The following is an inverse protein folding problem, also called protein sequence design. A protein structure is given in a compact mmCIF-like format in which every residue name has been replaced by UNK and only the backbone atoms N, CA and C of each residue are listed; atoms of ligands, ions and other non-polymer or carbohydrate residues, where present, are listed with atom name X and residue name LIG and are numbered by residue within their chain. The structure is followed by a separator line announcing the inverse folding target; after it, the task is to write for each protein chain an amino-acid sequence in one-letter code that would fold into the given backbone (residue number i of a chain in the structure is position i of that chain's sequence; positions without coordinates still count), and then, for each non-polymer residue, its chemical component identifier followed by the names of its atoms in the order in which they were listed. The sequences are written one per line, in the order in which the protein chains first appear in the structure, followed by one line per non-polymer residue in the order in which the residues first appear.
data_IF_866698040501
#
_entry.id   IF_866698040501
#
_cell.length_a   1.000
_cell.length_b   1.000
_cell.length_c   1.000
_cell.angle_alpha   90.00
_cell.angle_beta   90.00
_cell.angle_gamma   90.00
#
_symmetry.space_group_name_H-M   'P 1'
#
loop_
_entity.id
_entity.type
_entity.pdbx_description
1 polymer ?
#
# COMPACT_ATOMS: atom_id res chain seq x y z
N UNK A 1 43.32 -48.37 -53.31
CA UNK A 1 43.23 -46.50 -53.25
C UNK A 1 42.13 -46.49 -53.70
N UNK A 2 41.10 -46.70 -54.84
CA UNK A 2 39.86 -46.09 -55.26
C UNK A 2 38.57 -46.49 -54.20
N UNK A 3 39.28 -48.38 -53.72
CA UNK A 3 37.82 -48.57 -52.88
C UNK A 3 38.14 -48.01 -50.89
N UNK A 4 39.18 -47.46 -51.31
CA UNK A 4 39.07 -46.71 -49.95
C UNK A 4 38.71 -45.35 -49.77
N UNK A 5 38.94 -44.86 -50.84
CA UNK A 5 38.19 -43.41 -51.36
C UNK A 5 36.65 -43.41 -50.96
N UNK A 6 36.53 -43.91 -52.23
CA UNK A 6 34.85 -44.14 -52.21
C UNK A 6 34.51 -44.71 -51.10
N UNK A 7 34.94 -45.52 -50.09
CA UNK A 7 34.19 -45.77 -48.59
C UNK A 7 34.49 -44.96 -47.99
N UNK A 8 35.68 -44.03 -47.81
CA UNK A 8 35.55 -42.46 -47.01
C UNK A 8 34.70 -41.75 -47.57
N UNK A 9 34.51 -41.50 -48.60
CA UNK A 9 33.60 -40.71 -49.33
C UNK A 9 31.84 -40.67 -48.80
N UNK A 10 31.70 -42.47 -48.67
CA UNK A 10 30.34 -42.84 -48.47
C UNK A 10 30.02 -42.68 -46.98
N UNK A 11 30.99 -42.50 -46.00
CA UNK A 11 31.05 -42.95 -44.73
C UNK A 11 30.54 -41.18 -44.34
N UNK A 12 31.47 -39.91 -44.92
CA UNK A 12 31.29 -38.82 -44.41
C UNK A 12 30.10 -38.24 -44.69
N UNK A 13 29.49 -38.43 -46.26
CA UNK A 13 28.35 -38.07 -46.29
C UNK A 13 27.11 -38.90 -45.84
N UNK A 14 27.35 -40.04 -45.22
CA UNK A 14 26.27 -40.34 -44.21
C UNK A 14 26.79 -39.92 -42.66
N UNK A 15 27.84 -39.72 -42.14
CA UNK A 15 27.40 -38.59 -40.92
C UNK A 15 27.04 -36.89 -41.42
N UNK A 16 27.46 -36.49 -42.30
CA UNK A 16 26.66 -35.23 -42.73
C UNK A 16 25.01 -35.70 -43.16
N UNK A 17 24.51 -36.55 -43.78
CA UNK A 17 23.06 -36.58 -43.65
C UNK A 17 22.52 -36.95 -42.20
N UNK A 18 23.33 -37.18 -41.15
CA UNK A 18 22.93 -38.29 -39.95
C UNK A 18 22.78 -36.81 -38.85
N UNK A 19 23.75 -35.86 -39.26
CA UNK A 19 23.75 -34.55 -38.88
C UNK A 19 22.59 -33.99 -39.08
N UNK A 20 22.39 -33.81 -40.24
CA UNK A 20 20.98 -32.27 -40.67
C UNK A 20 19.78 -33.42 -40.75
N UNK A 21 19.82 -34.87 -40.70
CA UNK A 21 18.83 -35.39 -39.76
C UNK A 21 18.22 -35.02 -38.27
N UNK A 22 19.61 -35.16 -37.36
CA UNK A 22 19.43 -34.87 -36.25
C UNK A 22 18.64 -32.80 -35.80
N UNK A 23 19.69 -31.80 -36.53
CA UNK A 23 19.08 -30.81 -36.71
C UNK A 23 17.36 -30.49 -37.26
N UNK A 24 17.22 -31.29 -38.25
CA UNK A 24 15.80 -31.16 -38.55
C UNK A 24 14.75 -32.02 -37.68
N UNK A 25 15.36 -32.59 -36.73
CA UNK A 25 14.21 -33.46 -35.39
C UNK A 25 13.71 -32.41 -34.67
N UNK A 26 15.44 -31.23 -34.32
CA UNK A 26 15.03 -30.87 -33.33
C UNK A 26 14.85 -29.14 -33.20
N UNK A 27 15.01 -28.66 -34.69
CA UNK A 27 14.64 -27.64 -35.15
C UNK A 27 13.37 -27.40 -36.08
N UNK A 28 12.84 -26.15 -35.97
CA UNK A 28 12.28 -25.63 -37.37
C UNK A 28 12.78 -25.85 -38.49
N UNK A 29 12.75 -26.17 -40.08
CA UNK A 29 14.33 -26.15 -40.98
C UNK A 29 13.16 -25.32 -42.28
N UNK A 30 13.54 -24.72 -42.93
CA UNK A 30 12.65 -24.16 -44.21
C UNK A 30 13.55 -23.67 -45.36
N UNK A 31 13.31 -24.09 -46.67
CA UNK A 31 14.15 -23.96 -47.66
C UNK A 31 13.68 -23.09 -48.43
N UNK A 32 14.49 -22.08 -49.54
CA UNK A 32 14.09 -21.23 -50.34
C UNK A 32 15.01 -20.86 -51.10
N UNK A 33 14.21 -20.48 -52.23
CA UNK A 33 15.51 -19.79 -53.20
C UNK A 33 15.83 -18.61 -52.70
N UNK A 34 16.40 -18.02 -53.21
CA UNK A 34 17.36 -16.69 -53.14
C UNK A 34 16.21 -15.83 -53.33
N UNK A 35 15.46 -15.39 -53.99
CA UNK A 35 14.51 -14.71 -54.01
C UNK A 35 13.45 -14.74 -53.00
N UNK A 36 13.31 -15.79 -52.16
CA UNK A 36 12.48 -16.07 -51.11
C UNK A 36 10.79 -16.65 -51.55
N UNK A 37 11.57 -17.62 -52.22
CA UNK A 37 10.31 -18.84 -52.76
C UNK A 37 10.38 -20.10 -51.82
N UNK A 38 9.25 -20.21 -51.08
CA UNK A 38 9.87 -22.05 -50.59
C UNK A 38 9.95 -23.25 -51.16
N UNK A 39 11.11 -23.57 -50.65
CA UNK A 39 11.20 -24.86 -51.50
C UNK A 39 10.77 -26.35 -50.99
N UNK A 40 10.92 -26.19 -49.61
CA UNK A 40 11.01 -27.28 -48.52
C UNK A 40 10.93 -27.02 -47.51
N UNK A 41 9.88 -27.48 -46.55
CA UNK A 41 9.77 -27.17 -44.92
C UNK A 41 9.76 -28.60 -44.33
N UNK A 42 10.07 -28.69 -42.96
CA UNK A 42 10.17 -29.96 -42.25
C UNK A 42 8.79 -30.03 -41.42
N UNK A 43 8.51 -30.72 -40.77
CA UNK A 43 7.06 -31.24 -39.90
C UNK A 43 6.94 -30.00 -39.14
N UNK A 44 8.55 -29.77 -38.45
CA UNK A 44 8.45 -28.70 -36.72
C UNK A 44 8.26 -27.24 -37.39
N UNK A 45 8.99 -27.13 -38.77
CA UNK A 45 8.08 -25.93 -39.19
C UNK A 45 6.76 -25.52 -39.58
N UNK A 46 6.52 -26.75 -39.96
CA UNK A 46 4.67 -26.68 -40.82
C UNK A 46 3.63 -26.84 -39.54
N UNK A 47 4.31 -27.54 -38.38
CA UNK A 47 3.64 -27.89 -36.52
C UNK A 47 3.76 -26.40 -36.50
N UNK A 48 4.91 -25.53 -36.27
CA UNK A 48 5.08 -24.20 -35.52
C UNK A 48 4.23 -23.15 -36.45
N UNK A 49 4.22 -23.30 -37.22
CA UNK A 49 3.39 -22.15 -38.57
C UNK A 49 1.83 -22.45 -38.55
N UNK A 50 1.60 -23.75 -38.42
CA UNK A 50 -0.30 -24.33 -38.05
C UNK A 50 -0.34 -24.55 -40.11
N UNK A 51 0.77 -24.32 -40.46
CA UNK A 51 0.39 -24.72 -42.14
C UNK A 51 0.82 -26.41 -42.74
N UNK A 52 0.35 -26.89 -43.91
CA UNK A 52 0.51 -27.95 -44.56
C UNK A 52 1.68 -27.71 -45.52
N UNK A 53 2.23 -28.95 -45.78
CA UNK A 53 3.16 -28.37 -46.80
C UNK A 53 2.83 -28.01 -48.00
N UNK A 54 1.80 -28.65 -48.68
CA UNK A 54 1.35 -27.98 -50.21
C UNK A 54 0.48 -26.71 -49.47
N UNK A 55 0.47 -25.77 -49.05
CA UNK A 55 0.18 -24.79 -48.66
C UNK A 55 1.06 -23.18 -48.64
N UNK A 56 2.69 -23.75 -48.25
CA UNK A 56 3.50 -22.76 -48.77
C UNK A 56 5.02 -23.30 -49.61
N UNK A 57 4.74 -24.44 -50.24
CA UNK A 57 5.87 -24.67 -51.33
C UNK A 57 5.64 -24.01 -52.60
N UNK A 58 6.32 -23.63 -53.38
CA UNK A 58 5.80 -22.29 -54.05
C UNK A 58 5.45 -20.88 -53.69
N UNK A 59 4.93 -20.83 -52.33
CA UNK A 59 4.79 -19.34 -52.09
C UNK A 59 6.19 -18.62 -51.48
N UNK A 60 5.78 -17.10 -51.43
CA UNK A 60 6.96 -16.39 -50.95
C UNK A 60 7.07 -16.08 -49.43
N UNK A 61 8.15 -16.28 -49.06
CA UNK A 61 8.36 -16.02 -47.37
C UNK A 61 7.60 -15.06 -47.04
N UNK A 62 7.25 -13.79 -47.62
CA UNK A 62 6.28 -12.98 -46.83
C UNK A 62 4.66 -13.32 -46.26
N UNK A 63 4.34 -14.27 -46.70
CA UNK A 63 3.14 -15.08 -46.37
C UNK A 63 3.25 -15.20 -44.66
N UNK A 64 4.26 -15.08 -43.88
CA UNK A 64 4.58 -15.38 -42.86
C UNK A 64 4.86 -14.20 -41.76
N UNK A 65 5.26 -13.55 -42.29
CA UNK A 65 5.45 -11.52 -41.75
C UNK A 65 4.47 -10.85 -41.89
N UNK A 66 4.35 -10.09 -41.04
CA UNK A 66 3.60 -8.85 -40.97
C UNK A 66 3.60 -8.03 -42.07
N UNK A 67 2.01 -7.64 -42.70
CA UNK A 67 2.19 -6.87 -44.31
C UNK A 67 2.46 -5.81 -44.14
N UNK A 68 3.27 -5.31 -42.93
CA UNK A 68 4.18 -3.68 -42.81
C UNK A 68 5.38 -4.04 -43.02
N UNK A 69 5.85 -5.02 -42.52
CA UNK A 69 7.63 -6.05 -42.56
C UNK A 69 7.44 -6.37 -44.10
N UNK A 70 6.19 -7.02 -44.70
CA UNK A 70 6.54 -7.83 -45.79
C UNK A 70 6.62 -6.62 -47.04
N UNK A 71 6.31 -5.24 -46.77
CA UNK A 71 6.09 -4.24 -47.29
C UNK A 71 7.58 -2.94 -47.72
N UNK A 72 8.11 -3.72 -46.27
CA UNK A 72 9.36 -2.46 -46.46
C UNK A 72 10.45 -2.65 -46.87
N UNK A 73 11.14 -1.51 -46.91
CA UNK A 73 12.61 -1.64 -47.54
C UNK A 73 14.00 -2.63 -46.82
N UNK A 74 13.49 -2.68 -45.35
CA UNK A 74 14.84 -3.20 -44.82
C UNK A 74 13.92 -5.16 -45.32
N UNK A 75 12.83 -5.21 -45.47
CA UNK A 75 12.84 -6.87 -45.81
C UNK A 75 13.29 -7.19 -47.42
N UNK A 76 13.43 -6.19 -48.45
CA UNK A 76 14.11 -6.10 -49.72
C UNK A 76 15.70 -6.16 -49.54
N UNK A 77 15.98 -5.25 -48.39
CA UNK A 77 17.66 -5.52 -48.22
C UNK A 77 18.12 -6.79 -47.36
N UNK A 78 16.46 -7.19 -46.88
CA UNK A 78 17.16 -8.67 -46.38
C UNK A 78 17.37 -9.55 -47.11
N UNK A 79 16.79 -9.59 -48.19
CA UNK A 79 16.53 -11.01 -49.19
C UNK A 79 17.58 -10.51 -50.48
N UNK A 80 18.17 -9.54 -50.27
CA UNK A 80 19.42 -8.89 -51.35
C UNK A 80 20.86 -9.68 -50.13
N UNK A 81 20.51 -9.33 -49.29
CA UNK A 81 21.87 -9.44 -48.23
C UNK A 81 22.08 -11.04 -48.23
N UNK A 82 21.22 -12.14 -48.44
CA UNK A 82 20.91 -13.64 -48.00
C UNK A 82 21.20 -14.21 -49.66
N UNK A 83 21.03 -13.32 -50.89
CA UNK A 83 21.05 -13.22 -52.13
C UNK A 83 23.17 -13.17 -52.37
N UNK A 84 23.46 -12.25 -51.65
CA UNK A 84 25.17 -11.80 -51.74
C UNK A 84 25.69 -12.57 -51.08
N UNK A 85 25.53 -13.74 -49.99
CA UNK A 85 25.72 -15.00 -49.18
C UNK A 85 26.03 -14.54 -48.03
N UNK A 86 25.57 -13.64 -47.15
CA UNK A 86 25.47 -13.48 -45.76
C UNK A 86 24.59 -13.80 -45.09
N UNK A 87 24.98 -14.47 -44.22
CA UNK A 87 23.75 -14.86 -43.42
C UNK A 87 22.96 -14.42 -42.90
N UNK A 88 22.18 -14.17 -41.67
CA UNK A 88 21.26 -13.40 -40.84
C UNK A 88 21.08 -13.99 -39.66
N UNK A 89 21.16 -13.68 -38.80
CA UNK A 89 20.84 -14.40 -37.39
C UNK A 89 19.82 -13.36 -36.22
N UNK A 90 18.89 -13.65 -35.86
CA UNK A 90 17.86 -13.09 -35.30
C UNK A 90 16.48 -13.11 -34.40
N UNK A 91 15.81 -12.79 -33.64
CA UNK A 91 14.65 -12.94 -33.26
C UNK A 91 13.54 -12.38 -34.33
N UNK A 92 13.20 -13.26 -35.06
CA UNK A 92 11.81 -12.61 -35.98
C UNK A 92 10.40 -12.55 -35.54
N UNK A 93 9.96 -11.62 -35.67
CA UNK A 93 8.69 -11.91 -35.27
C UNK A 93 7.44 -12.16 -36.71
N UNK A 94 6.78 -13.34 -36.41
CA UNK A 94 6.20 -13.91 -37.85
C UNK A 94 4.60 -14.46 -37.60
N UNK A 95 3.88 -14.40 -38.63
CA UNK A 95 2.51 -14.89 -38.42
C UNK A 95 2.31 -16.13 -38.68
N UNK A 96 1.19 -17.04 -37.89
CA UNK A 96 0.85 -18.59 -38.40
C UNK A 96 0.11 -18.21 -39.40
N UNK A 97 -0.50 -19.60 -39.58
CA UNK A 97 -2.00 -19.59 -40.47
C UNK A 97 -3.10 -19.04 -40.28
N UNK A 98 -3.10 -18.64 -38.85
CA UNK A 98 -4.32 -17.88 -38.11
C UNK A 98 -4.31 -16.76 -38.03
N UNK A 99 -2.95 -16.17 -38.38
CA UNK A 99 -2.61 -14.81 -37.84
C UNK A 99 -2.10 -14.50 -36.91
N UNK A 100 -1.88 -15.68 -35.81
CA UNK A 100 -0.82 -15.40 -34.33
C UNK A 100 0.49 -15.06 -34.57
N UNK A 101 0.88 -14.42 -33.61
CA UNK A 101 1.86 -14.23 -33.32
C UNK A 101 3.17 -15.15 -33.17
N UNK A 102 4.02 -15.56 -33.79
CA UNK A 102 4.73 -16.54 -33.51
C UNK A 102 6.21 -16.24 -33.43
N UNK A 103 7.17 -15.93 -32.58
CA UNK A 103 8.12 -15.33 -32.04
C UNK A 103 9.23 -16.53 -32.29
N UNK A 104 10.47 -16.49 -33.38
CA UNK A 104 11.23 -17.23 -33.97
C UNK A 104 12.43 -17.05 -33.63
N UNK A 105 13.56 -17.40 -33.11
CA UNK A 105 14.85 -17.37 -33.20
C UNK A 105 15.64 -18.36 -34.10
N UNK A 106 16.21 -17.27 -35.15
CA UNK A 106 16.22 -18.00 -36.36
C UNK A 106 17.37 -17.40 -37.09
N UNK A 107 18.43 -18.33 -37.69
CA UNK A 107 19.15 -18.27 -38.71
C UNK A 107 18.70 -18.54 -39.90
N UNK A 108 19.58 -17.34 -40.75
CA UNK A 108 19.18 -17.84 -42.38
C UNK A 108 20.28 -17.81 -42.62
N UNK A 109 20.92 -19.16 -44.15
CA UNK A 109 22.33 -19.62 -44.42
C UNK A 109 21.84 -19.84 -46.00
N UNK A 110 22.42 -18.88 -46.49
CA UNK A 110 22.97 -18.79 -47.77
C UNK A 110 23.67 -20.47 -47.91
N UNK A 111 23.43 -21.11 -48.81
CA UNK A 111 23.97 -22.55 -49.34
C UNK A 111 24.55 -22.12 -51.11
N UNK A 112 26.12 -22.96 -51.02
CA UNK A 112 26.30 -22.86 -52.77
C UNK A 112 26.07 -24.00 -52.78
N UNK A 113 26.17 -24.30 -54.22
CA UNK A 113 26.04 -25.98 -54.85
C UNK A 113 27.72 -26.66 -55.01
N UNK A 114 27.82 -27.37 -55.69
CA UNK A 114 29.09 -28.10 -56.19
C UNK A 114 30.00 -27.32 -57.22
N UNK A 115 29.38 -26.00 -57.44
CA UNK A 115 29.95 -25.45 -58.50
C UNK A 115 30.74 -24.20 -57.71
N UNK A 116 29.99 -24.09 -56.35
CA UNK A 116 30.52 -22.79 -55.59
C UNK A 116 29.38 -21.04 -56.10
N UNK A 117 28.28 -21.91 -56.23
CA UNK A 117 27.29 -20.73 -56.88
C UNK A 117 26.26 -20.92 -55.79
N UNK A 118 25.98 -19.81 -55.11
CA UNK A 118 24.39 -19.97 -54.52
C UNK A 118 23.33 -20.38 -55.25
N UNK A 119 22.66 -21.11 -54.38
CA UNK A 119 21.69 -21.30 -54.98
C UNK A 119 20.03 -21.62 -54.36
N UNK A 120 20.52 -21.77 -52.64
CA UNK A 120 19.27 -21.68 -51.79
C UNK A 120 19.75 -21.29 -50.21
N UNK A 121 18.98 -20.76 -49.76
CA UNK A 121 18.80 -19.98 -48.19
C UNK A 121 17.99 -21.17 -47.48
N UNK A 122 18.86 -21.88 -45.98
CA UNK A 122 18.20 -22.52 -45.49
C UNK A 122 18.03 -21.93 -44.52
N UNK A 123 16.65 -22.14 -43.75
CA UNK A 123 16.84 -21.40 -42.28
C UNK A 123 16.06 -22.52 -41.19
N UNK A 124 17.07 -22.48 -40.29
CA UNK A 124 17.00 -22.94 -38.91
C UNK A 124 16.11 -21.88 -37.86
N UNK A 125 15.29 -22.62 -37.86
CA UNK A 125 13.97 -21.76 -36.22
C UNK A 125 13.92 -22.40 -34.68
N UNK A 126 13.78 -21.65 -33.72
CA UNK A 126 13.57 -22.33 -32.72
C UNK A 126 12.13 -21.36 -32.55
N UNK A 127 10.89 -21.95 -31.98
CA UNK A 127 9.83 -21.01 -31.30
C UNK A 127 10.31 -20.58 -30.63
N UNK A 128 10.20 -19.41 -30.33
CA UNK A 128 10.49 -18.76 -28.48
C UNK A 128 9.10 -17.93 -28.14
N UNK A 129 8.03 -17.96 -28.43
CA UNK A 129 6.67 -17.43 -28.66
C UNK A 129 6.51 -17.36 -26.98
N UNK A 130 6.63 -18.81 -26.22
CA UNK A 130 6.45 -18.73 -24.36
C UNK A 130 7.49 -17.91 -23.95
N UNK A 131 8.38 -18.10 -24.28
CA UNK A 131 9.59 -16.96 -23.60
C UNK A 131 9.42 -15.73 -23.48
N UNK A 132 9.51 -15.12 -25.16
CA UNK A 132 8.50 -13.87 -25.49
C UNK A 132 7.83 -13.22 -24.83
N UNK A 133 6.50 -13.96 -24.30
CA UNK A 133 5.35 -14.00 -23.86
C UNK A 133 6.09 -13.79 -22.25
N UNK A 134 6.33 -14.62 -21.78
CA UNK A 134 7.19 -14.41 -20.47
C UNK A 134 7.87 -13.35 -20.20
N UNK A 135 9.15 -12.74 -20.88
CA UNK A 135 9.59 -12.01 -20.61
C UNK A 135 8.93 -10.88 -20.54
N UNK A 136 7.64 -9.88 -21.58
CA UNK A 136 6.74 -9.57 -21.50
C UNK A 136 6.55 -9.34 -20.40
N UNK A 137 5.49 -10.71 -19.76
CA UNK A 137 4.66 -10.27 -18.64
C UNK A 137 5.43 -10.29 -17.14
N UNK A 138 6.67 -10.43 -17.22
CA UNK A 138 7.67 -10.30 -15.79
C UNK A 138 8.32 -8.69 -15.97
N UNK A 139 8.26 -8.50 -17.46
CA UNK A 139 8.35 -7.15 -17.76
C UNK A 139 7.37 -5.74 -16.90
N UNK A 140 5.96 -6.20 -17.40
CA UNK A 140 4.90 -5.64 -17.14
C UNK A 140 4.67 -5.65 -15.29
N UNK A 141 4.78 -6.98 -14.49
CA UNK A 141 4.81 -7.09 -13.58
C UNK A 141 5.81 -6.59 -12.53
N UNK A 142 7.08 -6.38 -13.15
CA UNK A 142 7.87 -5.83 -12.82
C UNK A 142 7.38 -4.07 -12.54
N UNK A 143 7.34 -3.18 -13.63
CA UNK A 143 6.66 -1.60 -13.47
C UNK A 143 5.64 -1.76 -12.92
N UNK A 144 4.92 -3.00 -12.62
CA UNK A 144 3.77 -2.62 -11.61
C UNK A 144 4.05 -2.61 -10.30
N UNK A 145 4.98 -3.67 -9.98
CA UNK A 145 5.43 -3.69 -8.68
C UNK A 145 6.72 -2.33 -8.51
N UNK A 146 7.37 -1.55 -9.19
CA UNK A 146 7.40 -0.80 -8.72
C UNK A 146 6.68 0.49 -8.43
N UNK A 147 5.63 1.19 -9.67
CA UNK A 147 4.53 1.94 -9.59
C UNK A 147 3.90 1.35 -7.94
N UNK A 148 3.71 0.36 -7.55
CA UNK A 148 3.00 0.36 -6.34
C UNK A 148 3.89 0.48 -5.17
N UNK A 149 4.75 0.26 -5.16
CA UNK A 149 5.83 0.78 -4.02
C UNK A 149 6.44 1.63 -4.00
N UNK A 150 6.58 3.04 -5.01
CA UNK A 150 6.40 4.35 -4.84
C UNK A 150 5.10 5.45 -4.54
N UNK A 151 3.86 4.22 -4.73
CA UNK A 151 2.88 4.96 -3.92
C UNK A 151 2.73 4.51 -2.99
N UNK A 152 3.23 3.41 -2.69
CA UNK A 152 3.04 2.77 -0.93
C UNK A 152 4.08 3.77 0.11
N UNK A 153 5.51 3.62 -0.36
CA UNK A 153 6.10 5.04 -0.10
C UNK A 153 5.81 6.59 -0.04
N UNK A 154 4.95 6.92 -0.79
CA UNK A 154 4.34 8.31 -0.82
C UNK A 154 3.19 8.36 0.58
N UNK A 155 2.24 7.21 0.48
CA UNK A 155 1.07 6.65 1.35
C UNK A 155 1.76 6.72 3.00
N UNK A 156 2.91 5.93 2.93
CA UNK A 156 3.87 5.82 4.01
C UNK A 156 3.82 7.52 4.67
N UNK A 157 4.55 8.16 3.64
CA UNK A 157 4.96 9.43 4.42
C UNK A 157 4.17 10.23 4.85
N UNK A 158 2.73 10.41 4.11
CA UNK A 158 1.26 11.14 4.92
C UNK A 158 1.27 10.19 6.03
N UNK A 159 0.91 8.58 5.95
CA UNK A 159 0.98 8.00 6.96
C UNK A 159 1.24 8.59 8.93
N UNK A 160 3.01 9.04 8.50
CA UNK A 160 3.93 9.48 9.51
C UNK A 160 3.45 10.81 9.59
N UNK A 161 3.30 11.78 8.50
CA UNK A 161 2.63 13.37 9.05
C UNK A 161 1.24 13.37 10.40
N UNK A 162 0.48 12.33 9.70
CA UNK A 162 -0.85 12.12 10.55
C UNK A 162 -0.96 11.39 11.73
N UNK A 163 0.40 10.54 11.95
CA UNK A 163 1.10 9.75 13.42
C UNK A 163 1.53 11.12 14.10
N UNK A 164 2.40 11.67 13.68
CA UNK A 164 2.99 12.78 14.61
C UNK A 164 2.06 14.27 14.69
N UNK A 165 0.93 14.77 13.65
CA UNK A 165 -0.07 15.08 14.50
C UNK A 165 -0.60 14.83 15.24
N UNK A 166 -0.95 13.82 15.52
CA UNK A 166 -2.00 13.03 17.11
C UNK A 166 -0.93 13.09 17.70
N UNK A 167 0.72 12.82 17.82
CA UNK A 167 1.42 12.83 19.49
C UNK A 167 1.27 14.55 19.72
N UNK A 168 1.40 15.09 18.78
CA UNK A 168 1.29 17.00 19.23
C UNK A 168 0.35 17.23 19.85
N UNK A 169 -1.41 16.62 19.47
CA UNK A 169 -2.57 16.94 19.79
C UNK A 169 -2.37 15.82 21.05
N UNK A 170 -2.12 14.85 21.27
CA UNK A 170 -1.76 14.24 22.55
C UNK A 170 -1.48 14.87 23.92
N UNK A 171 -0.28 15.29 23.44
CA UNK A 171 0.79 16.23 24.27
C UNK A 171 -0.07 17.28 24.69
N UNK A 172 -0.89 18.60 23.83
CA UNK A 172 -1.69 19.53 24.30
C UNK A 172 -2.85 18.91 24.95
N UNK A 173 -3.65 17.67 24.43
CA UNK A 173 -4.07 17.14 25.53
C UNK A 173 -3.83 16.95 26.77
N UNK A 174 -2.87 16.41 27.59
CA UNK A 174 -2.79 16.18 28.44
C UNK A 174 -1.99 17.26 29.41
N UNK A 175 -1.51 18.54 28.44
CA UNK A 175 -1.48 19.84 29.62
C UNK A 175 -2.81 20.32 29.95
N UNK A 176 -3.43 20.26 29.25
CA UNK A 176 -5.30 20.68 28.93
C UNK A 176 -5.84 20.15 30.23
N UNK A 177 -5.64 18.80 30.42
CA UNK A 177 -6.04 17.89 31.57
C UNK A 177 -5.29 18.14 32.63
N UNK A 178 -4.27 18.37 32.93
CA UNK A 178 -3.23 18.79 34.18
C UNK A 178 -3.95 20.02 34.64
N UNK A 179 -4.56 21.14 33.69
CA UNK A 179 -4.77 22.72 34.06
C UNK A 179 -6.30 22.46 34.25
N UNK A 180 -7.24 21.58 34.01
CA UNK A 180 -8.38 21.16 34.15
C UNK A 180 -8.18 20.93 35.64
N UNK A 181 -7.49 20.01 36.05
CA UNK A 181 -7.48 19.18 37.42
C UNK A 181 -6.72 20.36 38.04
N UNK A 182 -5.97 20.97 38.08
CA UNK A 182 -5.56 22.37 38.95
C UNK A 182 -6.82 23.07 39.38
N UNK A 183 -7.36 23.67 38.03
CA UNK A 183 -8.71 24.17 38.40
C UNK A 183 -9.76 23.92 39.32
N UNK A 184 -9.95 22.18 39.12
CA UNK A 184 -10.69 21.71 40.38
C UNK A 184 -10.87 21.38 41.31
N UNK A 185 -9.11 21.37 41.79
CA UNK A 185 -8.47 21.02 43.16
C UNK A 185 -8.76 22.82 43.78
N UNK A 186 -8.49 23.88 43.10
CA UNK A 186 -9.13 25.27 43.47
C UNK A 186 -10.80 25.14 44.02
N UNK A 187 -11.29 24.57 43.24
CA UNK A 187 -12.72 24.82 43.03
C UNK A 187 -13.34 23.85 44.16
N UNK A 188 -12.66 22.70 44.61
CA UNK A 188 -12.87 21.52 45.75
C UNK A 188 -12.13 22.66 47.05
N UNK A 189 -10.95 22.83 46.95
CA UNK A 189 -10.79 23.93 48.39
C UNK A 189 -12.06 24.87 48.76
N UNK A 190 -12.28 26.30 47.63
CA UNK A 190 -13.57 26.67 47.58
C UNK A 190 -14.10 26.32 48.15
N UNK A 191 -15.33 25.22 48.10
CA UNK A 191 -16.06 24.41 48.48
C UNK A 191 -16.20 24.48 50.16
N UNK A 192 -14.57 23.65 50.21
CA UNK A 192 -14.81 23.57 51.30
C UNK A 192 -14.82 24.72 52.45
N UNK A 193 -13.88 25.79 51.80
CA UNK A 193 -14.37 27.60 52.52
C UNK A 193 -15.64 28.04 53.31
N UNK A 194 -16.29 27.70 51.73
CA UNK A 194 -17.71 28.19 52.06
C UNK A 194 -18.09 27.16 53.11
N UNK A 195 -18.39 25.88 53.03
CA UNK A 195 -18.82 25.02 54.14
C UNK A 195 -18.51 25.37 55.54
N UNK A 196 -17.06 25.73 55.89
CA UNK A 196 -16.78 26.36 56.99
C UNK A 196 -17.46 27.92 57.44
N UNK A 197 -18.07 28.67 56.30
CA UNK A 197 -18.47 29.97 56.11
C UNK A 197 -19.80 29.94 57.24
N UNK A 198 -20.39 28.37 56.08
CA UNK A 198 -22.01 28.09 56.55
C UNK A 198 -22.21 27.92 57.68
N UNK A 199 -21.55 26.81 58.38
CA UNK A 199 -21.25 26.20 59.61
C UNK A 199 -21.33 27.43 60.45
N UNK A 200 -20.34 28.74 60.45
CA UNK A 200 -20.03 29.54 61.69
C UNK A 200 -21.03 30.55 61.70
N UNK A 201 -22.05 30.32 60.32
CA UNK A 201 -23.41 31.70 60.15
C UNK A 201 -24.21 30.52 60.91
N UNK A 202 -24.60 29.50 60.37
CA UNK A 202 -25.39 28.36 61.28
C UNK A 202 -25.30 28.84 63.18
N UNK A 203 -23.87 28.25 63.47
CA UNK A 203 -23.87 29.05 64.72
C UNK A 203 -24.29 29.75 65.56
N UNK A 204 -23.92 31.52 64.54
CA UNK A 204 -24.38 32.48 64.62
C UNK A 204 -25.80 32.65 64.87
N UNK A 205 -26.71 31.87 63.52
CA UNK A 205 -28.39 31.88 64.16
C UNK A 205 -28.49 31.23 65.01
N UNK A 206 -28.00 29.99 65.81
CA UNK A 206 -28.58 29.13 66.97
C UNK A 206 -28.10 30.06 68.47
N UNK A 207 -26.98 30.92 68.03
CA UNK A 207 -27.01 31.42 69.16
C UNK A 207 -27.84 32.92 69.22
N UNK A 208 -28.24 33.29 67.73
CA UNK A 208 -29.06 34.36 67.81
C UNK A 208 -30.85 33.61 68.55
N UNK A 209 -31.54 32.82 68.00
CA UNK A 209 -32.64 32.04 68.30
C UNK A 209 -32.29 31.79 69.69
N UNK A 210 -31.44 31.84 70.64
CA UNK A 210 -30.81 31.58 71.73
C UNK A 210 -31.62 32.72 72.70
N UNK A 211 -30.76 33.75 71.67
CA UNK A 211 -31.03 35.04 72.62
C UNK A 211 -31.91 35.63 72.57
N UNK A 212 -32.57 35.35 71.31
CA UNK A 212 -34.32 35.83 71.49
C UNK A 212 -35.65 34.98 72.02
N UNK A 213 -34.97 33.93 72.38
CA UNK A 213 -35.98 33.01 73.37
C UNK A 213 -35.66 33.36 74.36
N UNK A 214 -34.56 33.63 75.19
CA UNK A 214 -34.39 34.57 76.18
C UNK A 214 -35.24 35.94 76.73
N UNK A 215 -35.06 37.06 75.45
CA UNK A 215 -35.68 38.12 75.42
C UNK A 215 -37.00 37.85 75.40
N UNK A 216 -37.82 37.30 74.56
CA UNK A 216 -39.13 36.51 74.48
C UNK A 216 -39.68 36.27 75.75
N UNK A 217 -39.05 35.20 77.15
CA UNK A 217 -39.29 35.00 78.21
C UNK A 217 -39.51 36.40 79.20
N UNK A 218 -38.05 37.09 78.83
CA UNK A 218 -38.13 38.05 80.12
C UNK A 218 -39.06 39.27 79.53
N UNK A 219 -39.64 39.68 78.49
CA UNK A 219 -40.65 40.09 77.72
C UNK A 219 -42.09 39.58 78.42
N UNK A 220 -42.45 38.29 78.37
CA UNK A 220 -43.45 37.97 78.82
C UNK A 220 -43.24 37.71 80.34
N UNK A 221 -42.38 38.17 81.37
CA UNK A 221 -41.78 38.57 83.00
C UNK A 221 -42.17 39.80 82.95
N UNK A 222 -42.22 41.05 82.00
CA UNK A 222 -42.50 42.12 82.20
C UNK A 222 -44.35 42.60 81.95
N UNK A 223 -44.58 41.72 82.06
CA UNK A 223 -46.49 42.09 81.78
C UNK A 223 -46.37 42.86 80.61
N UNK A 224 -47.69 44.02 81.35
CA UNK A 224 -48.04 44.61 79.50
C UNK A 224 -47.05 45.58 79.25
N UNK A 225 -46.19 46.27 80.21
CA UNK A 225 -44.77 46.77 79.52
C UNK A 225 -43.53 46.05 78.17
N UNK A 226 -43.77 44.71 78.75
CA UNK A 226 -43.22 44.10 77.55
C UNK A 226 -43.51 43.33 76.42
N UNK A 227 -44.62 43.85 76.06
CA UNK A 227 -45.19 43.54 74.72
C UNK A 227 -44.88 43.96 73.56
N UNK A 228 -44.24 44.91 73.60
CA UNK A 228 -43.47 45.28 72.27
C UNK A 228 -42.19 44.22 71.70
N UNK A 229 -41.50 44.41 73.06
CA UNK A 229 -40.48 43.91 73.13
C UNK A 229 -40.61 41.74 72.87
N UNK A 230 -41.59 41.32 73.43
CA UNK A 230 -41.64 39.81 72.76
C UNK A 230 -42.05 40.31 71.35
N UNK A 231 -42.84 41.08 70.67
CA UNK A 231 -43.19 40.61 69.19
C UNK A 231 -41.91 40.76 68.67
N UNK A 232 -40.91 42.01 68.61
CA UNK A 232 -39.38 41.87 68.14
C UNK A 232 -38.67 40.33 68.48
N UNK A 233 -38.84 40.08 69.69
CA UNK A 233 -38.40 38.60 70.47
C UNK A 233 -38.81 37.28 69.28
N UNK A 234 -39.87 37.50 69.01
CA UNK A 234 -40.75 36.57 67.98
C UNK A 234 -40.08 36.64 66.49
N UNK A 235 -39.80 37.81 66.37
CA UNK A 235 -39.31 38.12 64.53
C UNK A 235 -38.16 37.46 64.56
N UNK A 236 -37.34 38.45 65.32
CA UNK A 236 -35.83 37.42 65.25
C UNK A 236 -35.57 36.53 65.70
N UNK A 237 -36.35 35.43 66.54
CA UNK A 237 -36.65 34.44 66.27
C UNK A 237 -36.95 33.74 65.01
N UNK A 238 -37.86 34.01 64.44
CA UNK A 238 -38.19 33.53 63.33
C UNK A 238 -37.32 34.06 62.02
N UNK A 239 -36.50 34.72 61.89
CA UNK A 239 -35.25 35.10 61.18
C UNK A 239 -34.09 34.25 61.15
N UNK A 240 -33.82 33.84 62.83
CA UNK A 240 -33.07 32.98 63.27
C UNK A 240 -33.18 31.49 62.68
N UNK A 241 -34.32 31.02 62.91
CA UNK A 241 -34.41 30.15 62.23
C UNK A 241 -34.95 29.77 60.64
N UNK A 242 -34.90 30.78 60.17
CA UNK A 242 -35.37 31.14 58.60
C UNK A 242 -33.68 31.00 58.08
N UNK A 243 -32.59 31.79 58.67
CA UNK A 243 -31.28 31.57 58.58
C UNK A 243 -30.93 29.82 58.57
N UNK A 244 -31.42 29.41 59.37
CA UNK A 244 -30.89 28.08 59.82
C UNK A 244 -30.98 27.19 58.59
N UNK A 245 -32.41 27.03 58.37
CA UNK A 245 -33.07 26.56 57.11
C UNK A 245 -32.62 26.91 56.15
N UNK A 246 -32.16 28.09 56.04
CA UNK A 246 -30.89 28.26 53.99
C UNK A 246 -29.33 27.99 54.56
N UNK A 247 -29.57 27.97 55.69
CA UNK A 247 -27.72 27.64 55.68
C UNK A 247 -27.42 25.97 55.53
N UNK A 248 -28.89 25.28 55.67
CA UNK A 248 -29.05 23.96 55.97
C UNK A 248 -29.43 23.23 54.32
N UNK A 249 -29.75 24.31 53.20
CA UNK A 249 -29.77 24.36 52.14
C UNK A 249 -28.65 24.58 51.40
N UNK A 250 -27.79 25.34 51.75
CA UNK A 250 -26.46 25.62 51.38
C UNK A 250 -25.30 24.64 51.69
N UNK A 251 -25.22 24.17 52.46
CA UNK A 251 -24.34 22.49 52.99
C UNK A 251 -24.84 21.45 52.22
N UNK A 252 -26.13 21.39 51.90
CA UNK A 252 -26.73 20.47 50.83
C UNK A 252 -25.73 20.58 49.38
N UNK A 253 -26.26 22.05 49.28
CA UNK A 253 -25.74 22.56 47.75
C UNK A 253 -24.23 21.80 47.45
N UNK A 254 -23.08 22.54 48.53
CA UNK A 254 -21.91 22.07 48.53
C UNK A 254 -21.60 21.18 48.79
N UNK A 255 -22.48 19.89 49.53
CA UNK A 255 -22.07 18.65 49.36
C UNK A 255 -22.06 18.09 48.41
N UNK A 256 -22.97 18.64 47.23
CA UNK A 256 -23.43 18.26 46.43
C UNK A 256 -22.16 18.30 45.14
N UNK A 257 -21.98 20.17 45.68
CA UNK A 257 -21.23 20.39 44.61
C UNK A 257 -19.18 19.39 44.55
N UNK A 258 -18.94 19.08 45.87
CA UNK A 258 -17.89 18.38 46.14
C UNK A 258 -18.28 17.12 45.55
N UNK A 259 -19.47 16.26 45.80
CA UNK A 259 -19.47 15.06 44.80
C UNK A 259 -19.26 15.04 43.68
N UNK A 260 -20.00 16.16 42.82
CA UNK A 260 -19.61 16.44 42.08
C UNK A 260 -18.43 16.62 41.02
N UNK A 261 -17.60 17.36 41.95
CA UNK A 261 -16.06 17.79 41.61
C UNK A 261 -15.17 16.71 41.60
N UNK A 262 -15.74 15.55 42.41
CA UNK A 262 -15.10 14.12 42.65
C UNK A 262 -15.08 13.57 41.66
N UNK A 263 -16.14 12.90 41.12
CA UNK A 263 -16.33 12.70 39.46
C UNK A 263 -16.17 13.12 38.46
N UNK A 264 -15.54 14.48 38.53
CA UNK A 264 -14.89 15.59 37.27
C UNK A 264 -13.50 14.71 37.47
N UNK A 265 -12.69 14.93 38.73
CA UNK A 265 -11.60 14.71 38.61
C UNK A 265 -11.40 12.87 38.19
N UNK A 266 -11.86 11.99 38.60
CA UNK A 266 -12.02 10.78 38.18
C UNK A 266 -12.21 10.54 36.76
N UNK A 267 -12.81 11.18 35.97
CA UNK A 267 -13.31 11.18 34.57
C UNK A 267 -11.43 11.68 33.91
N UNK A 268 -11.12 13.04 34.68
CA UNK A 268 -9.66 13.74 34.30
C UNK A 268 -8.58 12.65 34.24
N UNK A 269 -8.81 12.38 35.23
CA UNK A 269 -7.66 10.55 35.36
C UNK A 269 -8.09 10.02 34.72
N UNK A 270 -9.05 9.17 34.28
CA UNK A 270 -9.18 8.63 33.01
C UNK A 270 -8.66 8.57 31.62
N UNK A 271 -9.15 9.88 31.45
CA UNK A 271 -9.10 10.94 29.76
C UNK A 271 -6.68 11.03 29.87
N UNK A 272 -6.50 11.38 30.85
CA UNK A 272 -5.15 11.52 31.24
C UNK A 272 -5.06 9.63 30.57
N UNK A 273 -4.91 8.97 31.19
CA UNK A 273 -4.77 7.09 30.98
C UNK A 273 -4.65 6.69 29.14
N UNK A 274 -6.21 7.70 29.03
CA UNK A 274 -6.65 7.26 27.52
C UNK A 274 -5.85 8.00 26.94
N UNK A 275 -5.12 9.17 26.88
CA UNK A 275 -4.23 9.78 26.11
C UNK A 275 -2.83 9.59 26.06
N UNK A 276 -2.55 8.91 27.03
CA UNK A 276 -1.01 8.23 26.98
C UNK A 276 -1.10 6.91 26.60
N UNK A 277 -2.08 5.94 26.24
CA UNK A 277 -2.41 4.74 25.91
C UNK A 277 -2.55 4.86 24.39
N UNK A 278 -3.45 6.51 23.79
CA UNK A 278 -2.78 6.82 22.38
C UNK A 278 -1.49 6.91 22.34
N UNK A 279 -0.38 7.75 22.74
CA UNK A 279 0.45 8.08 22.26
C UNK A 279 1.37 6.82 22.09
N UNK A 280 0.99 5.74 23.20
CA UNK A 280 1.74 4.64 22.84
C UNK A 280 1.36 3.74 21.31
N UNK A 281 0.23 3.63 21.75
CA UNK A 281 -0.12 3.76 19.52
C UNK A 281 0.27 4.17 18.92
N UNK A 282 0.14 5.04 19.03
CA UNK A 282 0.68 6.12 17.95
C UNK A 282 2.45 5.87 17.50
N UNK A 283 3.06 5.82 18.49
CA UNK A 283 4.53 5.34 18.11
C UNK A 283 4.47 4.54 17.30
N UNK A 284 3.91 3.16 18.01
CA UNK A 284 4.24 1.97 17.51
C UNK A 284 3.62 1.82 15.95
N UNK A 285 2.65 2.97 15.57
CA UNK A 285 2.06 2.68 13.89
C UNK A 285 3.09 3.77 13.62
N UNK A 286 3.66 4.33 14.34
CA UNK A 286 5.15 4.71 13.61
C UNK A 286 6.29 4.33 12.43
N UNK A 287 6.18 3.26 13.64
CA UNK A 287 7.34 2.18 13.21
C UNK A 287 6.63 1.19 12.58
N UNK A 288 5.32 0.54 12.63
CA UNK A 288 5.28 0.29 11.38
C UNK A 288 4.99 0.81 9.92
N UNK A 289 5.07 1.97 10.23
CA UNK A 289 5.18 2.79 8.66
C UNK A 289 6.52 2.93 8.50
N UNK A 290 7.92 2.75 9.12
CA UNK A 290 9.07 2.93 8.78
C UNK A 290 9.06 1.57 8.20
N UNK A 291 8.92 0.48 8.91
CA UNK A 291 9.14 -1.01 8.41
C UNK A 291 8.38 -1.11 6.94
N UNK A 292 6.91 -0.32 7.02
CA UNK A 292 6.60 -0.04 5.44
C UNK A 292 7.52 0.69 4.58
N UNK A 293 7.99 1.27 4.64
CA UNK A 293 8.62 1.98 3.92
C UNK A 293 9.78 1.55 3.17
N UNK A 294 10.26 0.91 4.40
CA UNK A 294 11.84 -0.19 3.70
C UNK A 294 11.37 -0.93 3.45
N UNK A 295 10.22 -1.74 3.48
CA UNK A 295 9.60 -3.14 2.53
C UNK A 295 9.71 -2.03 0.81
N UNK A 296 8.75 -1.00 0.89
CA UNK A 296 8.55 -0.44 -0.98
C UNK A 296 9.95 -0.29 -1.31
N UNK A 297 10.82 0.28 -0.64
CA UNK A 297 11.93 0.62 -1.09
C UNK A 297 12.89 -0.39 -1.40
N UNK A 298 13.19 -1.12 -0.44
CA UNK A 298 13.46 -3.00 -1.24
C UNK A 298 13.05 -3.48 -2.34
N UNK A 299 11.79 -3.36 -2.74
CA UNK A 299 10.98 -3.90 -3.24
C UNK A 299 11.02 -3.38 -4.88
N UNK A 300 11.86 -1.87 -5.08
CA UNK A 300 12.28 -0.85 -6.23
C UNK A 300 13.51 -1.11 -6.18
N UNK A 301 14.55 -1.56 -5.19
CA UNK A 301 15.52 -1.89 -5.55
C UNK A 301 15.64 -3.45 -6.28
N UNK A 302 15.04 -4.29 -5.82
CA UNK A 302 15.17 -6.01 -5.97
C UNK A 302 14.20 -5.56 -7.77
N UNK A 303 13.39 -4.65 -8.16
CA UNK A 303 12.79 -4.72 -9.65
C UNK A 303 14.09 -3.61 -10.21
N UNK A 304 15.00 -3.22 -9.68
CA UNK A 304 15.71 -2.53 -10.38
C UNK A 304 16.85 -3.01 -10.93
N UNK A 305 17.19 -3.86 -9.94
CA UNK A 305 18.40 -5.08 -9.70
C UNK A 305 17.67 -6.61 -11.16
N UNK A 306 16.45 -6.82 -11.32
CA UNK A 306 15.87 -7.53 -12.12
C UNK A 306 15.97 -6.88 -13.56
N UNK A 307 15.61 -5.78 -14.10
CA UNK A 307 16.08 -4.93 -14.92
C UNK A 307 17.63 -5.09 -15.70
N UNK A 308 18.16 -4.79 -14.92
CA UNK A 308 19.68 -5.12 -15.29
C UNK A 308 20.28 -5.85 -15.65
N UNK A 309 19.74 -7.53 -15.26
CA UNK A 309 19.65 -8.89 -15.40
C UNK A 309 18.79 -9.44 -16.90
N UNK A 310 17.98 -8.86 -17.31
CA UNK A 310 17.32 -8.86 -18.45
C UNK A 310 17.85 -8.25 -19.61
#
# INVERSE_FOLDING_TARGET
VFASELTRTITTSREYEDMLNALSRSMAVIEFTLDGTVLKANDNFLSTMGYKHEQIVGKHHRIFCLPEEANSSAYHDFWKRLASGQFVTDRFKRVDQHGSVVWLEASYNPIHNDRGELYKVVKFATNITQQVLQEQSMAQAAQLANEVSQETGTQTVQGRQVIGSTLEKMQTLSEQMQQANAAIEDLKAHSSKISELVNSISGIADQTNLLALNAAIEAARAGDHGRGFAVVADEVRQLAMRTNTTTDEIVSMVTENLERTNNAVALISQCQKEALDTLELSEKAGNVMNDIQDGASRVVEAVAQFNRTL
#
